data_IF_285074001190
#
_entry.id   IF_285074001190
#
_cell.length_a   1.000
_cell.length_b   1.000
_cell.length_c   1.000
_cell.angle_alpha   90.00
_cell.angle_beta   90.00
_cell.angle_gamma   90.00
#
_symmetry.space_group_name_H-M   'P 1'
#
loop_
_entity.id
_entity.type
_entity.pdbx_description
1 polymer ?
#
# COMPACT_ATOMS: atom_id res chain seq x y z
N UNK A 1 -7.21 -2.74 -9.12
CA UNK A 1 -8.55 -2.76 -9.85
C UNK A 1 -9.07 -1.56 -8.37
N UNK A 2 -9.67 -0.34 -8.70
CA UNK A 2 -9.81 0.21 -7.55
C UNK A 2 -11.78 0.77 -7.19
N UNK A 3 -12.30 -0.09 -8.34
CA UNK A 3 -13.88 0.16 -8.63
C UNK A 3 -14.30 -0.75 -9.01
N UNK A 4 -15.88 -0.79 -9.23
CA UNK A 4 -16.77 -1.94 -9.74
C UNK A 4 -17.60 -1.39 -11.65
N UNK A 5 -17.10 -0.16 -11.72
CA UNK A 5 -17.19 0.78 -12.62
C UNK A 5 -16.18 1.47 -13.75
N UNK A 6 -16.15 2.24 -14.42
CA UNK A 6 -15.36 3.08 -15.52
C UNK A 6 -14.94 4.00 -14.05
N UNK A 7 -15.92 5.08 -13.77
CA UNK A 7 -16.34 6.28 -13.21
C UNK A 7 -15.60 6.37 -11.84
N UNK A 8 -15.50 5.11 -11.62
CA UNK A 8 -15.04 5.39 -9.70
C UNK A 8 -13.47 4.66 -9.88
N UNK A 9 -13.15 3.58 -10.66
CA UNK A 9 -12.05 3.21 -11.15
C UNK A 9 -10.84 4.27 -11.74
N UNK A 10 -11.65 4.82 -12.88
CA UNK A 10 -10.80 5.83 -13.54
C UNK A 10 -10.82 7.17 -13.00
N UNK A 11 -11.42 7.83 -12.34
CA UNK A 11 -11.56 8.70 -11.15
C UNK A 11 -10.35 8.75 -10.25
N UNK A 12 -10.05 7.46 -9.81
CA UNK A 12 -9.07 7.25 -9.23
C UNK A 12 -7.71 7.44 -10.05
N UNK A 13 -7.33 6.33 -10.99
CA UNK A 13 -6.38 6.09 -11.66
C UNK A 13 -5.76 7.02 -12.53
N UNK A 14 -6.75 8.26 -13.27
CA UNK A 14 -6.81 9.04 -13.68
C UNK A 14 -6.10 8.44 -15.83
N UNK A 15 -6.80 7.95 -15.69
CA UNK A 15 -6.69 6.62 -17.21
C UNK A 15 -8.14 6.70 -17.72
N UNK A 16 -8.47 7.36 -18.68
CA UNK A 16 -9.17 6.63 -19.43
C UNK A 16 -9.34 5.32 -19.96
N UNK A 17 -10.09 4.31 -19.74
CA UNK A 17 -10.30 2.95 -20.37
C UNK A 17 -9.66 2.12 -19.63
N UNK A 18 -8.62 2.71 -18.61
CA UNK A 18 -8.07 2.04 -17.72
C UNK A 18 -9.10 0.46 -17.36
N UNK A 19 -10.22 1.01 -16.58
CA UNK A 19 -10.92 -0.03 -16.17
C UNK A 19 -10.76 -1.55 -16.85
N UNK A 20 -11.93 -1.48 -18.11
CA UNK A 20 -11.66 -2.54 -19.10
C UNK A 20 -10.47 -3.26 -19.13
N UNK A 21 -9.36 -2.21 -19.49
CA UNK A 21 -7.83 -3.36 -19.51
C UNK A 21 -7.30 -3.95 -18.34
N UNK A 22 -7.66 -2.95 -17.13
CA UNK A 22 -7.55 -3.74 -15.62
C UNK A 22 -8.23 -4.90 -15.69
N UNK A 23 -9.46 -5.46 -16.12
CA UNK A 23 -10.21 -6.55 -16.23
C UNK A 23 -10.02 -7.64 -17.12
N UNK A 24 -9.49 -7.06 -18.65
CA UNK A 24 -8.85 -7.69 -19.42
C UNK A 24 -7.67 -8.43 -18.94
N UNK A 25 -6.93 -7.51 -18.39
CA UNK A 25 -5.56 -8.31 -17.65
C UNK A 25 -5.60 -9.35 -16.97
N UNK A 26 -7.01 -9.48 -15.50
CA UNK A 26 -7.14 -9.89 -14.65
C UNK A 26 -7.77 -11.50 -15.41
N UNK A 27 -8.49 -11.18 -16.38
CA UNK A 27 -9.05 -12.92 -17.43
C UNK A 27 -7.83 -13.38 -17.81
N UNK A 28 -7.00 -12.33 -18.46
CA UNK A 28 -5.50 -12.94 -19.51
C UNK A 28 -4.75 -13.97 -18.07
N UNK A 29 -4.44 -13.56 -17.07
CA UNK A 29 -3.70 -14.05 -16.01
C UNK A 29 -4.46 -15.56 -15.62
N UNK A 30 -5.66 -14.99 -14.64
CA UNK A 30 -6.37 -16.49 -14.66
C UNK A 30 -6.52 -17.14 -16.06
N UNK A 31 -6.78 -17.16 -17.15
CA UNK A 31 -7.01 -18.21 -18.51
C UNK A 31 -5.64 -18.82 -18.44
N UNK A 32 -4.63 -18.04 -17.99
CA UNK A 32 -2.98 -18.34 -18.49
C UNK A 32 -2.96 -19.51 -17.29
N UNK A 33 -3.74 -19.64 -16.41
CA UNK A 33 -3.49 -20.49 -15.17
C UNK A 33 -2.35 -19.64 -14.07
N UNK A 34 -2.25 -18.53 -14.17
CA UNK A 34 -1.69 -17.74 -13.72
C UNK A 34 -2.24 -17.12 -11.76
N UNK A 35 -1.70 -17.71 -10.43
CA UNK A 35 -2.03 -16.96 -9.61
C UNK A 35 -2.49 -16.04 -9.44
N UNK A 36 -3.56 -15.20 -9.64
CA UNK A 36 -4.08 -13.67 -9.94
C UNK A 36 -4.83 -13.13 -8.39
N UNK A 37 -4.35 -12.26 -7.95
CA UNK A 37 -5.18 -11.61 -7.16
C UNK A 37 -4.55 -9.51 -7.00
N UNK A 38 -6.05 -9.31 -6.58
CA UNK A 38 -6.68 -8.22 -6.65
C UNK A 38 -6.00 -7.21 -6.15
N UNK A 39 -5.52 -5.84 -5.90
CA UNK A 39 -5.23 -4.90 -5.37
C UNK A 39 -6.24 -3.46 -5.55
N UNK A 40 -6.67 -3.45 -4.30
CA UNK A 40 -7.84 -2.08 -4.02
C UNK A 40 -7.82 -1.07 -3.21
N UNK A 41 -7.32 0.04 -3.59
CA UNK A 41 -6.81 1.10 -2.86
C UNK A 41 -8.43 1.92 -2.57
N UNK A 42 -8.91 1.58 -1.14
CA UNK A 42 -10.31 1.91 -0.67
C UNK A 42 -9.93 3.49 -0.40
N UNK A 43 -10.97 4.04 -0.63
CA UNK A 43 -10.86 5.73 -0.64
C UNK A 43 -12.51 5.91 -0.44
N UNK A 44 -12.60 7.38 -0.39
CA UNK A 44 -14.09 7.75 -0.20
C UNK A 44 -15.39 7.44 -1.86
N UNK A 45 -14.41 7.71 -2.90
CA UNK A 45 -15.35 7.15 -4.15
C UNK A 45 -15.41 6.32 -4.47
N UNK A 46 -15.11 4.98 -3.93
CA UNK A 46 -15.26 3.60 -4.04
C UNK A 46 -15.63 2.66 -3.02
N UNK A 47 -15.92 3.53 -1.67
CA UNK A 47 -16.26 2.58 -0.23
C UNK A 47 -17.58 1.99 -0.67
N UNK A 48 -18.56 2.60 -1.28
CA UNK A 48 -19.82 1.49 -1.64
C UNK A 48 -19.46 0.78 -2.79
N UNK A 49 -18.33 0.43 -3.78
CA UNK A 49 -18.20 -0.67 -4.72
C UNK A 49 -17.18 -1.54 -4.32
N UNK A 50 -17.15 -2.01 -2.72
CA UNK A 50 -16.98 -3.16 -2.09
C UNK A 50 -17.47 -4.42 -2.25
N UNK A 51 -18.70 -4.44 -1.80
CA UNK A 51 -19.70 -5.33 -2.09
C UNK A 51 -19.88 -5.42 -3.90
N UNK A 52 -20.32 -4.73 -4.76
CA UNK A 52 -20.21 -4.78 -6.10
C UNK A 52 -18.99 -5.48 -6.79
N UNK A 53 -17.62 -5.13 -6.26
CA UNK A 53 -16.18 -6.05 -6.68
C UNK A 53 -15.74 -6.96 -6.11
N UNK A 54 -16.36 -7.46 -5.28
CA UNK A 54 -16.49 -8.86 -5.03
C UNK A 54 -17.55 -9.39 -5.61
N UNK A 55 -18.68 -9.34 -5.74
CA UNK A 55 -19.41 -10.26 -6.71
C UNK A 55 -18.96 -9.89 -8.21
N UNK A 56 -18.32 -9.18 -8.58
CA UNK A 56 -17.74 -8.84 -9.94
C UNK A 56 -16.60 -10.01 -9.95
N UNK A 57 -15.96 -10.43 -9.04
CA UNK A 57 -14.45 -10.82 -9.08
C UNK A 57 -14.97 -12.62 -8.64
N UNK A 58 -15.88 -12.71 -8.88
CA UNK A 58 -16.54 -14.64 -7.76
C UNK A 58 -16.42 -14.89 -9.81
N UNK A 59 -16.75 -14.47 -10.20
CA UNK A 59 -16.88 -15.21 -11.90
C UNK A 59 -15.35 -15.04 -12.40
N UNK A 60 -14.35 -14.61 -11.87
CA UNK A 60 -13.31 -14.33 -12.64
C UNK A 60 -11.89 -15.48 -12.06
N UNK A 61 -12.22 -16.50 -10.96
CA UNK A 61 -11.66 -17.53 -10.43
C UNK A 61 -10.10 -16.64 -10.11
N UNK A 62 -9.91 -15.57 -9.30
CA UNK A 62 -9.10 -14.81 -8.81
C UNK A 62 -8.76 -15.68 -7.63
N UNK A 63 -7.60 -15.62 -7.18
CA UNK A 63 -6.85 -16.28 -5.82
C UNK A 63 -7.39 -15.51 -4.28
N UNK A 64 -7.17 -14.01 -5.16
CA UNK A 64 -7.79 -13.20 -3.57
C UNK A 64 -7.97 -11.61 -4.03
N UNK A 65 -8.58 -10.91 -3.32
CA UNK A 65 -8.73 -9.36 -2.71
C UNK A 65 -7.87 -9.04 -2.09
N UNK A 66 -7.02 -7.85 -2.02
CA UNK A 66 -6.34 -7.65 -0.97
C UNK A 66 -6.76 -5.77 -1.14
N UNK A 67 -8.03 -5.88 -0.14
CA UNK A 67 -7.98 -4.02 0.24
C UNK A 67 -7.22 -3.32 1.22
N UNK A 68 -6.85 -2.49 0.44
CA UNK A 68 -5.98 -1.47 1.41
C UNK A 68 -6.40 -0.14 1.43
N UNK A 69 -6.00 1.09 2.66
CA UNK A 69 -6.57 2.03 3.13
C UNK A 69 -5.46 2.76 2.00
N UNK A 70 -6.56 4.31 1.46
CA UNK A 70 -5.94 4.84 1.21
C UNK A 70 -4.27 5.84 1.93
N UNK A 71 -3.20 5.78 1.74
CA UNK A 71 -2.44 6.57 1.78
C UNK A 71 -2.00 8.36 1.39
N UNK A 72 -2.97 9.03 2.06
CA UNK A 72 -2.61 10.26 1.23
C UNK A 72 -0.55 10.79 1.46
N UNK A 73 -0.11 9.93 0.55
CA UNK A 73 1.25 10.66 0.29
C UNK A 73 1.27 10.90 -1.25
N UNK A 74 2.38 11.24 -1.83
CA UNK A 74 2.58 11.69 -3.04
C UNK A 74 1.90 12.42 -4.01
N UNK A 75 1.10 11.77 -4.84
CA UNK A 75 0.51 12.76 -5.53
C UNK A 75 -1.32 12.69 -5.39
N UNK A 76 -1.40 11.35 -4.12
CA UNK A 76 -2.77 11.59 -3.54
C UNK A 76 -2.82 12.74 -2.03
N UNK A 77 -1.72 13.26 -1.70
CA UNK A 77 -1.50 14.32 -0.94
C UNK A 77 -1.84 15.57 -1.44
N UNK A 78 -2.00 16.09 -2.95
CA UNK A 78 -2.52 16.84 -3.73
C UNK A 78 -3.37 16.86 -4.15
N UNK A 79 -4.56 15.96 -3.95
CA UNK A 79 -6.08 15.97 -4.43
C UNK A 79 -6.47 16.33 -3.71
N UNK A 80 -7.52 17.83 -3.34
CA UNK A 80 -7.72 18.37 -2.82
C UNK A 80 -9.49 17.12 -2.06
N UNK A 81 -9.91 16.64 -3.36
CA UNK A 81 -11.08 15.76 -2.94
C UNK A 81 -10.88 14.20 -2.70
N UNK A 82 -9.85 13.15 -3.24
CA UNK A 82 -9.65 12.32 -2.97
C UNK A 82 -9.56 12.27 -0.75
N UNK A 83 -10.00 11.23 -0.94
CA UNK A 83 -10.02 10.88 0.58
C UNK A 83 -9.98 9.95 1.32
N UNK A 84 -9.17 9.84 2.28
CA UNK A 84 -9.40 8.43 2.85
C UNK A 84 -10.98 7.88 3.62
N UNK A 85 -11.28 6.79 3.56
CA UNK A 85 -12.45 6.22 4.47
C UNK A 85 -12.52 6.68 5.83
N UNK A 86 -14.00 7.58 5.90
CA UNK A 86 -14.13 7.03 7.84
C UNK A 86 -13.93 6.34 8.70
N UNK A 87 -13.99 6.13 9.70
CA UNK A 87 -13.73 4.83 10.48
C UNK A 87 -15.33 4.21 10.27
N UNK A 88 -16.65 5.16 10.37
CA UNK A 88 -17.76 4.56 9.80
C UNK A 88 -17.70 3.40 8.28
N UNK A 89 -17.08 4.30 7.46
CA UNK A 89 -16.74 3.23 6.39
C UNK A 89 -15.87 1.98 6.26
N UNK A 90 -15.10 1.96 7.03
CA UNK A 90 -14.00 0.83 7.40
C UNK A 90 -14.75 -0.57 7.92
N UNK A 91 -15.69 0.47 9.21
CA UNK A 91 -16.78 -0.85 9.81
C UNK A 91 -17.81 -1.73 8.79
N UNK A 92 -18.00 -0.41 7.43
CA UNK A 92 -19.35 -0.94 6.34
C UNK A 92 -18.12 -1.71 5.99
N UNK A 93 -16.99 -1.11 5.37
CA UNK A 93 -16.06 -2.68 4.52
C UNK A 93 -15.82 -3.69 5.06
N UNK A 94 -15.27 -3.93 6.65
CA UNK A 94 -15.18 -5.16 7.21
C UNK A 94 -16.21 -6.11 7.30
N UNK A 95 -17.72 -5.23 7.77
CA UNK A 95 -18.91 -5.81 7.80
C UNK A 95 -19.52 -6.62 5.98
N UNK A 96 -19.02 -5.88 5.37
CA UNK A 96 -19.20 -6.87 3.98
C UNK A 96 -18.10 -7.84 3.78
N UNK A 97 -17.22 -7.45 4.11
CA UNK A 97 -15.91 -8.78 3.44
C UNK A 97 -16.41 -9.96 4.67
N UNK A 98 -16.97 -9.79 6.02
CA UNK A 98 -17.09 -11.04 6.85
C UNK A 98 -18.51 -11.82 6.88
N UNK A 99 -19.38 -10.93 5.78
CA UNK A 99 -20.49 -11.30 4.87
C UNK A 99 -20.29 -12.78 3.96
N UNK A 100 -19.50 -12.09 3.04
CA UNK A 100 -18.80 -12.79 1.66
C UNK A 100 -17.80 -14.13 2.33
N UNK A 101 -16.76 -13.51 3.04
CA UNK A 101 -16.29 -14.77 3.76
C UNK A 101 -17.11 -16.04 4.76
N UNK A 102 -17.95 -15.73 5.31
CA UNK A 102 -18.80 -16.72 5.94
C UNK A 102 -20.27 -17.48 4.49
N UNK A 103 -20.37 -16.71 3.45
CA UNK A 103 -20.82 -17.54 2.67
C UNK A 103 -20.14 -18.10 1.71
N UNK A 104 -18.71 -18.29 1.84
CA UNK A 104 -17.80 -19.24 1.44
C UNK A 104 -17.48 -18.57 0.17
N UNK A 105 -17.34 -17.56 0.40
CA UNK A 105 -16.69 -16.96 -1.45
C UNK A 105 -15.32 -17.74 -2.21
N UNK A 106 -15.53 -17.96 -3.52
CA UNK A 106 -14.15 -18.80 -3.80
C UNK A 106 -12.77 -18.10 -3.87
N UNK A 107 -12.86 -17.24 -2.95
CA UNK A 107 -10.92 -16.46 -2.96
C UNK A 107 -11.14 -15.85 -1.60
N UNK A 108 -9.56 -15.79 -1.50
CA UNK A 108 -9.52 -14.68 -0.39
C UNK A 108 -9.60 -13.30 0.13
N UNK A 109 -10.53 -12.90 1.14
CA UNK A 109 -10.57 -11.63 0.80
C UNK A 109 -10.08 -10.81 1.87
N UNK A 110 -9.40 -9.97 1.61
CA UNK A 110 -7.86 -9.46 3.33
C UNK A 110 -8.31 -7.81 2.95
N UNK A 111 -8.28 -7.55 4.45
CA UNK A 111 -7.74 -6.02 4.77
C UNK A 111 -6.44 -5.90 5.12
N UNK A 112 -5.45 -5.19 4.48
CA UNK A 112 -3.96 -5.42 4.78
C UNK A 112 -4.22 -3.73 5.04
N UNK A 113 -3.15 -4.11 6.84
CA UNK A 113 -3.13 -2.45 7.26
C UNK A 113 -1.66 -1.98 6.64
N UNK A 114 -1.44 -1.05 5.82
CA UNK A 114 0.05 -0.55 5.40
C UNK A 114 0.97 -0.15 6.51
N UNK A 115 0.74 0.04 7.83
CA UNK A 115 1.65 0.10 8.76
C UNK A 115 1.56 -1.06 9.68
N UNK A 116 0.89 -2.37 9.13
CA UNK A 116 1.29 -3.54 10.48
C UNK A 116 2.86 -4.15 10.41
N UNK A 117 3.34 -3.84 9.55
CA UNK A 117 5.03 -4.52 9.87
C UNK A 117 5.55 -3.33 10.90
N UNK A 118 5.22 -2.37 10.44
CA UNK A 118 5.75 -1.47 11.69
C UNK A 118 6.26 -1.57 13.02
N UNK A 119 4.43 -1.91 13.46
CA UNK A 119 4.36 -2.46 14.90
C UNK A 119 5.28 -3.77 15.18
N UNK A 120 5.28 -4.42 14.20
CA UNK A 120 5.84 -5.77 14.25
C UNK A 120 7.38 -5.14 14.10
N UNK A 121 8.36 -4.65 13.52
CA UNK A 121 9.28 -4.63 13.61
C UNK A 121 10.04 -3.69 14.42
N UNK A 122 9.21 -3.19 14.58
CA UNK A 122 9.24 -1.65 16.08
C UNK A 122 9.89 -2.72 17.63
N UNK A 123 8.75 -3.99 17.62
CA UNK A 123 8.61 -4.68 18.62
C UNK A 123 9.43 -5.50 18.85
N UNK A 124 10.13 -5.96 17.39
CA UNK A 124 10.95 -7.50 17.49
C UNK A 124 12.37 -7.08 17.24
N UNK A 125 12.39 -5.54 16.60
CA UNK A 125 13.99 -5.27 16.15
C UNK A 125 14.98 -5.65 15.21
N UNK A 126 13.71 -7.06 14.41
CA UNK A 126 14.22 -7.52 13.74
C UNK A 126 14.07 -7.05 11.80
N UNK A 127 15.21 -7.20 11.13
CA UNK A 127 14.46 -6.79 9.59
C UNK A 127 14.52 -7.88 8.99
N UNK A 128 13.35 -7.93 8.40
CA UNK A 128 12.91 -8.97 7.59
C UNK A 128 12.57 -8.87 6.48
N UNK A 129 12.54 -7.46 5.86
CA UNK A 129 12.26 -6.65 4.59
C UNK A 129 13.34 -5.57 4.53
N UNK A 130 13.51 -5.48 3.09
CA UNK A 130 14.44 -4.03 2.82
C UNK A 130 13.97 -3.91 1.34
N UNK A 131 13.71 -2.07 1.41
CA UNK A 131 13.21 -2.04 -0.27
C UNK A 131 14.25 -0.85 -1.00
N UNK A 132 14.39 -1.37 -2.07
CA UNK A 132 15.36 -1.20 -3.11
C UNK A 132 14.74 -0.45 -3.87
N UNK A 133 15.01 0.92 -4.15
CA UNK A 133 14.47 2.01 -4.95
C UNK A 133 15.25 1.64 -6.62
N UNK A 134 14.53 2.27 -7.30
CA UNK A 134 15.04 2.41 -9.22
C UNK A 134 16.27 2.91 -9.13
N UNK A 135 16.77 3.73 -8.38
CA UNK A 135 18.16 4.19 -8.38
C UNK A 135 18.99 3.66 -7.17
N UNK A 136 18.39 2.53 -7.43
CA UNK A 136 19.65 1.75 -6.25
C UNK A 136 19.59 2.01 -4.91
N UNK A 137 18.96 2.86 -4.38
CA UNK A 137 18.67 3.63 -2.53
C UNK A 137 18.22 2.10 -1.52
N UNK A 138 18.58 2.13 -0.29
CA UNK A 138 18.13 1.14 0.34
C UNK A 138 17.76 1.86 1.10
N UNK A 139 16.05 1.30 1.60
CA UNK A 139 14.68 2.03 2.55
C UNK A 139 14.98 0.60 3.57
N UNK A 140 14.49 0.82 5.25
CA UNK A 140 14.39 0.09 6.16
C UNK A 140 12.38 -0.69 5.33
N UNK A 141 11.87 0.33 5.03
CA UNK A 141 10.50 0.30 4.72
C UNK A 141 9.79 1.43 4.23
N UNK A 142 8.81 1.60 3.10
CA UNK A 142 8.19 2.62 2.19
C UNK A 142 7.82 3.07 3.29
N UNK A 143 7.75 2.58 4.47
CA UNK A 143 7.20 3.89 5.85
C UNK A 143 7.65 4.81 6.39
N UNK A 144 9.08 4.69 6.08
CA UNK A 144 10.80 5.00 6.86
C UNK A 144 11.67 5.70 5.78
N UNK A 145 11.40 7.26 5.14
CA UNK A 145 11.89 7.55 3.96
C UNK A 145 13.44 8.01 4.10
N UNK A 146 14.19 7.03 4.69
CA UNK A 146 15.49 7.79 4.73
C UNK A 146 16.22 6.40 4.36
N UNK A 147 17.01 6.59 3.58
CA UNK A 147 18.09 5.80 3.00
C UNK A 147 19.19 5.52 3.92
N UNK A 148 19.18 4.83 3.55
CA UNK A 148 20.55 3.60 4.52
C UNK A 148 21.62 3.00 3.93
N UNK A 149 21.89 3.27 2.36
CA UNK A 149 22.84 2.66 2.03
C UNK A 149 22.52 2.50 0.15
N UNK A 150 23.03 2.23 -0.85
CA UNK A 150 22.72 2.58 -2.30
C UNK A 150 23.47 0.96 -3.11
N UNK A 151 22.75 -0.04 -3.43
CA UNK A 151 23.68 -0.88 -3.98
C UNK A 151 24.25 -0.89 -4.70
N UNK A 152 24.32 0.35 -5.72
CA UNK A 152 25.56 0.69 -6.46
C UNK A 152 27.11 1.02 -6.06
N UNK A 153 26.95 1.32 -4.63
CA UNK A 153 28.32 1.50 -3.84
C UNK A 153 28.74 0.25 -3.34
N UNK A 154 27.85 -0.17 -2.70
CA UNK A 154 28.30 -1.70 -1.67
C UNK A 154 27.25 -2.64 -2.32
N UNK A 155 27.42 -4.01 -2.03
CA UNK A 155 26.64 -4.77 -2.04
C UNK A 155 26.16 -5.14 -0.77
N UNK A 156 24.43 -5.89 -1.02
CA UNK A 156 23.99 -6.39 0.24
C UNK A 156 24.31 -6.89 0.86
N UNK A 157 25.24 -7.82 0.72
CA UNK A 157 25.91 -8.40 2.00
C UNK A 157 27.08 -7.61 3.01
N UNK A 158 27.62 -6.64 2.27
CA UNK A 158 28.55 -5.70 3.00
C UNK A 158 27.43 -4.52 3.62
N UNK A 159 26.37 -4.32 3.75
CA UNK A 159 25.50 -3.30 4.63
C UNK A 159 24.90 -4.45 5.61
N UNK A 160 24.56 -5.50 5.22
CA UNK A 160 23.95 -6.57 5.99
C UNK A 160 24.82 -7.08 6.68
N UNK A 161 26.10 -7.25 6.78
CA UNK A 161 27.36 -7.35 7.98
C UNK A 161 27.38 -5.91 8.62
N UNK A 162 27.44 -4.97 7.86
CA UNK A 162 27.54 -3.61 8.58
C UNK A 162 26.77 -2.80 9.50
N UNK A 163 25.18 -4.08 9.53
CA UNK A 163 24.07 -3.32 10.53
C UNK A 163 22.90 -3.45 9.63
N UNK A 164 22.82 -3.57 8.48
CA UNK A 164 21.47 -3.63 7.92
C UNK A 164 20.77 -5.08 8.53
N UNK A 165 20.94 -5.99 8.95
CA UNK A 165 20.74 -7.58 9.80
C UNK A 165 19.53 -6.23 10.97
N UNK A 166 20.68 -5.45 12.02
CA UNK A 166 19.69 -5.18 12.77
C UNK A 166 19.31 -3.68 12.60
N UNK A 167 19.24 -2.92 11.63
CA UNK A 167 18.66 -1.68 11.05
C UNK A 167 17.23 -1.47 12.13
N UNK A 168 16.52 -2.34 12.64
CA UNK A 168 15.06 -1.78 13.38
C UNK A 168 15.36 -1.64 14.69
N UNK A 169 16.92 -1.74 15.46
CA UNK A 169 17.46 -1.30 16.66
C UNK A 169 18.20 0.36 16.60
N UNK A 170 18.35 0.66 15.40
CA UNK A 170 18.94 2.03 14.99
C UNK A 170 17.73 3.01 15.96
N UNK A 171 18.16 3.74 17.13
CA UNK A 171 17.71 4.95 17.47
C UNK A 171 16.85 6.03 16.85
N UNK A 172 16.94 6.58 15.66
CA UNK A 172 16.39 7.61 14.85
C UNK A 172 15.51 6.50 13.62
N UNK A 173 15.56 5.11 13.70
CA UNK A 173 13.93 4.39 13.16
C UNK A 173 13.25 4.39 14.20
N UNK A 174 13.53 3.70 15.28
CA UNK A 174 12.99 3.60 16.37
C UNK A 174 12.30 4.58 16.68
N UNK A 175 12.71 5.86 16.37
CA UNK A 175 11.84 7.40 17.09
C UNK A 175 10.76 7.62 16.00
N UNK A 176 11.08 7.22 14.89
CA UNK A 176 9.93 7.89 13.67
C UNK A 176 9.12 6.45 13.59
N UNK A 177 9.75 5.38 13.69
CA UNK A 177 8.59 4.61 13.72
C UNK A 177 7.97 4.44 15.22
N UNK A 178 7.89 5.16 15.99
CA UNK A 178 7.35 5.34 17.23
C UNK A 178 5.92 6.64 17.43
N UNK A 179 6.22 7.55 16.20
CA UNK A 179 5.41 8.20 15.70
C UNK A 179 4.08 7.84 14.74
N UNK A 180 4.27 6.69 14.41
CA UNK A 180 3.14 5.40 13.22
C UNK A 180 2.25 4.93 14.30
N UNK A 181 1.32 5.29 14.37
CA UNK A 181 -0.08 4.42 14.97
C UNK A 181 -1.14 4.34 14.22
N UNK A 182 -0.86 4.75 13.08
CA UNK A 182 -2.48 5.00 11.89
C UNK A 182 -1.85 5.38 10.71
N UNK A 183 -2.46 5.16 9.44
CA UNK A 183 -2.06 5.53 7.89
C UNK A 183 -1.98 7.33 7.96
N UNK A 184 -2.71 7.99 8.56
CA UNK A 184 -2.82 9.67 9.17
C UNK A 184 -1.76 9.48 9.53
N UNK A 185 -0.58 9.29 10.79
CA UNK A 185 0.71 9.20 11.32
C UNK A 185 1.61 9.53 10.14
N UNK A 186 1.21 8.20 9.58
CA UNK A 186 2.40 7.71 8.16
C UNK A 186 2.11 8.87 7.38
N UNK A 187 0.98 9.20 6.78
CA UNK A 187 0.88 10.22 5.63
C UNK A 187 1.70 11.66 6.42
N UNK A 188 1.16 11.87 7.66
CA UNK A 188 2.13 13.48 7.91
C UNK A 188 3.49 13.40 8.04
N UNK A 189 4.05 12.09 8.55
CA UNK A 189 4.99 12.15 8.66
C UNK A 189 5.89 12.16 7.02
N UNK A 190 5.86 11.33 6.10
CA UNK A 190 6.30 11.19 4.79
C UNK A 190 6.29 12.53 4.39
N UNK A 191 5.02 13.40 4.64
CA UNK A 191 4.86 14.34 3.53
C UNK A 191 5.10 15.88 4.51
N UNK A 192 5.83 15.91 5.92
CA UNK A 192 6.75 16.76 6.40
C UNK A 192 7.93 16.23 5.87
N UNK A 193 8.90 14.82 5.84
CA UNK A 193 10.02 14.40 5.22
C UNK A 193 10.39 14.86 4.10
N UNK A 194 9.15 14.85 2.90
CA UNK A 194 9.40 15.78 1.22
C UNK A 194 9.21 16.76 1.24
N UNK A 195 8.63 17.61 2.64
CA UNK A 195 8.77 19.22 2.18
C UNK A 195 10.20 19.32 2.76
N UNK A 196 10.65 18.71 3.59
CA UNK A 196 12.14 19.50 4.47
C UNK A 196 13.73 19.12 3.04
N UNK A 197 12.77 17.84 2.73
CA UNK A 197 14.04 17.15 1.58
C UNK A 197 14.25 18.58 0.18
N UNK A 198 12.28 18.77 0.28
CA UNK A 198 12.33 19.73 -1.01
C UNK A 198 12.58 21.14 -1.10
N UNK A 199 12.98 21.63 0.10
CA UNK A 199 13.62 23.25 0.43
C UNK A 199 15.13 22.57 0.53
N UNK A 200 15.70 21.82 1.02
CA UNK A 200 17.39 21.55 0.72
C UNK A 200 17.50 21.46 -0.75
N UNK A 201 16.39 21.64 -1.94
CA UNK A 201 16.94 21.28 -3.29
C UNK A 201 16.59 22.85 -3.78
N UNK A 202 15.70 23.63 -3.32
CA UNK A 202 15.10 24.73 -3.27
C UNK A 202 16.67 25.72 -3.32
N UNK A 203 17.80 25.37 -2.66
CA UNK A 203 18.92 26.64 -2.25
C UNK A 203 19.54 26.12 -3.73
N UNK A 204 19.37 26.50 -5.26
CA UNK A 204 19.97 26.63 -6.00
C UNK A 204 19.85 27.90 -6.88
#
# INVERSE_FOLDING_TARGET
LDGCNEDTHEKLRQVKGCFNLALKGIRNLCYAGVTTSVSYTLNKWNVNDVEPIIEKLEDMQISALNIRPLLEIGAAAVKNELRAPTSKDYRQVVKTINKYKRKGIGFQIGFNDPISHIYYYRENKANTVIEIQSDGNIFPSYCIPISVGNVKVKSLREYWDSGLNSLWSNKKIQEIAKEIYSCRDLSEIINKINQEDKSKVTAV
#
